data_IF_860834101657
#
_entry.id   IF_860834101657
#
_cell.length_a   1.000
_cell.length_b   1.000
_cell.length_c   1.000
_cell.angle_alpha   90.00
_cell.angle_beta   90.00
_cell.angle_gamma   90.00
#
_symmetry.space_group_name_H-M   'P 1'
#
loop_
_entity.id
_entity.type
_entity.pdbx_description
1 polymer ?
#
# COMPACT_ATOMS: atom_id res chain seq x y z
N UNK A 1 30.75 -11.44 52.02
CA UNK A 1 30.49 -10.99 50.27
C UNK A 1 29.91 -11.83 49.37
N UNK A 2 29.03 -13.12 50.10
CA UNK A 2 28.65 -14.29 48.87
C UNK A 2 27.10 -13.24 49.04
N UNK A 3 26.19 -12.52 50.10
CA UNK A 3 24.74 -12.34 49.90
C UNK A 3 24.82 -10.94 48.73
N UNK A 4 25.52 -10.68 48.59
CA UNK A 4 25.59 -9.50 47.77
C UNK A 4 25.25 -9.87 46.14
N UNK A 5 26.04 -10.80 45.77
CA UNK A 5 26.06 -11.85 44.77
C UNK A 5 24.42 -12.32 44.21
N UNK A 6 24.06 -12.93 45.43
CA UNK A 6 22.54 -13.95 45.19
C UNK A 6 21.63 -12.77 45.04
N UNK A 7 21.98 -11.72 45.46
CA UNK A 7 20.84 -10.70 45.33
C UNK A 7 20.44 -10.05 44.11
N UNK A 8 22.00 -10.01 43.38
CA UNK A 8 21.88 -9.58 42.03
C UNK A 8 21.58 -10.79 41.21
N UNK A 9 21.94 -11.78 41.68
CA UNK A 9 21.57 -13.10 40.31
C UNK A 9 20.07 -12.61 40.46
N UNK A 10 19.20 -12.74 41.46
CA UNK A 10 17.51 -13.04 41.59
C UNK A 10 16.89 -11.86 41.01
N UNK A 11 17.97 -10.35 40.81
CA UNK A 11 17.52 -9.34 40.43
C UNK A 11 17.56 -9.38 38.92
N UNK A 12 18.57 -10.23 38.28
CA UNK A 12 18.89 -10.45 37.21
C UNK A 12 17.64 -11.42 36.60
N UNK A 13 17.30 -12.51 36.90
CA UNK A 13 16.68 -13.00 36.72
C UNK A 13 15.28 -13.10 36.24
N UNK A 14 14.55 -12.24 37.79
CA UNK A 14 13.27 -11.16 37.18
C UNK A 14 13.08 -10.30 36.41
N UNK A 15 14.22 -9.54 36.07
CA UNK A 15 14.39 -8.78 34.86
C UNK A 15 14.48 -9.37 33.41
N UNK A 16 14.92 -10.64 33.83
CA UNK A 16 14.78 -11.33 32.35
C UNK A 16 13.66 -12.09 32.17
N UNK A 17 12.44 -12.41 33.43
CA UNK A 17 11.80 -12.83 33.37
C UNK A 17 10.64 -11.65 32.85
N UNK A 18 10.54 -10.59 33.30
CA UNK A 18 9.42 -9.87 32.96
C UNK A 18 9.41 -9.07 31.75
N UNK A 19 10.89 -8.97 30.77
CA UNK A 19 11.09 -8.61 29.57
C UNK A 19 10.67 -9.71 28.64
N UNK A 20 10.87 -11.07 29.15
CA UNK A 20 10.26 -12.06 28.37
C UNK A 20 8.47 -12.12 28.21
N UNK A 21 8.01 -11.65 29.43
CA UNK A 21 6.59 -11.51 29.50
C UNK A 21 5.96 -10.19 28.34
N UNK A 22 7.22 -8.89 28.25
CA UNK A 22 6.45 -7.74 27.94
C UNK A 22 6.87 -7.90 26.05
N UNK A 23 7.74 -8.71 25.73
CA UNK A 23 8.11 -9.55 24.41
C UNK A 23 7.21 -10.52 23.80
N UNK A 24 6.06 -9.99 23.44
CA UNK A 24 5.12 -11.33 22.85
C UNK A 24 6.03 -11.60 21.66
N UNK A 25 6.06 -12.97 21.16
CA UNK A 25 7.16 -13.36 20.08
C UNK A 25 6.53 -12.66 19.08
N UNK A 26 6.80 -12.01 17.97
CA UNK A 26 6.02 -12.02 17.02
C UNK A 26 6.10 -12.96 16.18
N UNK A 27 5.02 -13.94 16.44
CA UNK A 27 4.22 -15.05 16.01
C UNK A 27 4.43 -14.11 14.39
N UNK A 28 4.45 -14.56 13.74
CA UNK A 28 3.60 -14.27 12.01
C UNK A 28 2.29 -14.63 12.48
N UNK A 29 1.22 -13.48 11.71
CA UNK A 29 -0.01 -13.88 11.84
C UNK A 29 -0.38 -14.13 10.61
N UNK A 30 0.43 -15.45 10.30
CA UNK A 30 -0.30 -17.18 9.73
C UNK A 30 -1.23 -17.17 10.71
N UNK A 31 -2.57 -16.81 10.31
CA UNK A 31 -3.54 -17.28 11.11
C UNK A 31 -3.86 -19.06 11.13
N UNK A 32 -3.01 -19.03 12.18
CA UNK A 32 -3.34 -20.72 12.60
C UNK A 32 -4.59 -21.03 12.14
N UNK A 33 -5.02 -21.85 10.91
CA UNK A 33 -6.24 -22.14 10.68
C UNK A 33 -6.49 -23.12 12.17
N UNK A 34 -7.45 -22.59 13.30
CA UNK A 34 -7.91 -23.70 13.52
C UNK A 34 -8.75 -24.39 12.94
N UNK A 35 -8.08 -25.74 12.92
CA UNK A 35 -8.72 -26.98 11.94
C UNK A 35 -10.26 -26.98 12.34
N UNK A 36 -11.11 -25.96 12.46
CA UNK A 36 -12.44 -26.51 12.42
C UNK A 36 -12.41 -26.56 11.12
N UNK A 37 -12.86 -27.98 10.85
CA UNK A 37 -13.38 -28.20 9.80
C UNK A 37 -14.57 -27.86 8.93
N UNK A 38 -14.62 -26.55 8.68
CA UNK A 38 -15.87 -25.93 7.96
C UNK A 38 -16.08 -26.68 6.91
N UNK A 39 -17.57 -27.12 7.03
CA UNK A 39 -18.42 -28.23 5.84
C UNK A 39 -18.31 -27.57 4.89
N UNK A 40 -18.36 -25.92 4.41
CA UNK A 40 -18.44 -25.21 3.35
C UNK A 40 -17.42 -24.52 2.51
N UNK A 41 -16.16 -24.53 3.20
CA UNK A 41 -14.99 -24.22 2.15
C UNK A 41 -14.93 -24.85 0.97
N UNK A 42 -14.28 -23.54 -0.03
CA UNK A 42 -13.78 -23.99 -1.57
C UNK A 42 -12.39 -24.31 -0.92
N UNK A 43 -11.81 -25.53 -1.90
CA UNK A 43 -10.64 -25.88 -2.17
C UNK A 43 -10.15 -25.29 -3.73
N UNK A 44 -9.71 -24.62 -3.96
CA UNK A 44 -8.81 -24.18 -5.78
C UNK A 44 -7.72 -24.70 -5.57
N UNK A 45 -7.16 -25.86 -6.73
CA UNK A 45 -5.59 -25.48 -6.94
C UNK A 45 -5.35 -24.35 -7.96
N UNK A 46 -4.49 -23.65 -7.74
CA UNK A 46 -4.16 -22.90 -8.86
C UNK A 46 -2.97 -23.28 -9.32
N UNK A 47 -2.92 -23.57 -10.75
CA UNK A 47 -2.48 -24.43 -11.43
C UNK A 47 -1.84 -23.16 -12.52
N UNK A 48 -0.51 -22.99 -12.91
CA UNK A 48 0.02 -21.94 -13.96
C UNK A 48 0.10 -22.28 -15.38
N UNK A 49 -1.00 -21.21 -15.87
CA UNK A 49 -1.42 -21.08 -17.15
C UNK A 49 -0.32 -22.26 -18.02
N UNK A 50 0.84 -22.11 -18.04
CA UNK A 50 1.96 -23.19 -18.81
C UNK A 50 2.23 -24.68 -18.14
N UNK A 51 1.57 -24.62 -16.96
CA UNK A 51 1.76 -25.95 -16.01
C UNK A 51 1.84 -27.13 -16.48
N UNK A 52 0.71 -27.67 -18.23
CA UNK A 52 0.51 -28.65 -18.65
C UNK A 52 1.26 -28.89 -20.00
N UNK A 53 2.46 -27.92 -20.08
CA UNK A 53 2.88 -28.11 -21.61
C UNK A 53 4.31 -28.02 -21.11
N UNK A 54 5.25 -29.06 -22.06
CA UNK A 54 6.52 -29.17 -22.02
C UNK A 54 7.32 -28.26 -22.80
N UNK A 55 7.06 -26.84 -22.25
CA UNK A 55 7.97 -26.02 -22.29
C UNK A 55 9.20 -25.71 -22.31
N UNK A 56 10.00 -25.01 -23.01
CA UNK A 56 11.42 -24.34 -22.30
C UNK A 56 11.23 -23.23 -21.69
N UNK A 57 12.44 -22.62 -20.94
CA UNK A 57 12.20 -21.10 -19.97
C UNK A 57 11.75 -20.11 -21.44
N UNK A 58 12.32 -20.45 -22.37
CA UNK A 58 12.20 -19.18 -23.54
C UNK A 58 11.10 -19.95 -24.19
N UNK A 59 10.19 -20.92 -24.29
CA UNK A 59 9.34 -20.89 -25.07
C UNK A 59 8.38 -20.36 -24.03
N UNK A 60 8.19 -20.55 -22.86
CA UNK A 60 7.61 -20.04 -21.63
C UNK A 60 7.55 -18.31 -21.61
N UNK A 61 8.68 -17.45 -21.81
CA UNK A 61 8.91 -16.00 -21.76
C UNK A 61 8.11 -15.93 -23.10
N UNK A 62 8.56 -16.47 -24.38
CA UNK A 62 7.80 -15.63 -25.56
C UNK A 62 5.82 -15.91 -25.42
N UNK A 63 5.39 -17.17 -24.77
CA UNK A 63 4.13 -17.30 -23.99
C UNK A 63 3.62 -16.21 -23.35
N UNK A 64 3.97 -15.79 -22.63
CA UNK A 64 3.84 -14.89 -21.41
C UNK A 64 3.93 -13.55 -22.00
N UNK A 65 4.92 -13.05 -22.97
CA UNK A 65 5.13 -11.95 -23.63
C UNK A 65 3.68 -11.86 -24.99
N UNK A 66 3.51 -13.07 -25.42
CA UNK A 66 2.21 -13.71 -26.14
C UNK A 66 0.66 -12.98 -25.54
N UNK A 67 0.37 -12.96 -24.31
CA UNK A 67 -0.11 -13.42 -23.08
C UNK A 67 -0.43 -12.09 -23.32
N UNK A 68 0.60 -11.36 -22.74
CA UNK A 68 0.77 -9.57 -22.41
C UNK A 68 -0.15 -8.79 -23.29
N UNK A 69 0.49 -9.26 -24.52
CA UNK A 69 0.12 -8.37 -25.82
C UNK A 69 -1.36 -8.36 -25.99
N UNK A 70 -1.66 -9.93 -26.10
CA UNK A 70 -3.59 -10.09 -26.34
C UNK A 70 -4.55 -9.23 -24.79
N UNK A 71 -3.67 -9.30 -23.58
CA UNK A 71 -4.19 -8.55 -22.76
C UNK A 71 -4.21 -7.13 -23.28
N UNK A 72 -3.29 -6.70 -23.53
CA UNK A 72 -3.01 -5.54 -23.89
C UNK A 72 -4.02 -4.92 -24.71
N UNK A 73 -4.13 -5.80 -25.98
CA UNK A 73 -5.38 -5.65 -26.78
C UNK A 73 -6.53 -5.90 -26.76
N UNK A 74 -7.18 -6.75 -25.41
CA UNK A 74 -8.57 -6.42 -24.74
C UNK A 74 -8.69 -5.57 -24.18
N UNK A 75 -7.91 -5.00 -23.22
CA UNK A 75 -7.73 -3.90 -22.82
C UNK A 75 -8.06 -2.82 -23.26
N UNK A 76 -7.25 -2.20 -24.25
CA UNK A 76 -7.31 -1.60 -25.54
C UNK A 76 -8.75 -1.08 -26.16
N UNK A 77 -9.25 -2.64 -26.61
CA UNK A 77 -10.40 -2.33 -26.70
C UNK A 77 -11.36 -2.35 -26.15
N UNK A 78 -11.39 -2.62 -24.73
CA UNK A 78 -12.12 -2.11 -23.84
C UNK A 78 -12.24 -0.34 -23.29
N UNK A 79 -11.23 0.14 -23.53
CA UNK A 79 -10.70 2.02 -23.25
C UNK A 79 -11.42 2.34 -24.60
N UNK A 80 -11.41 1.40 -25.81
CA UNK A 80 -11.48 2.48 -27.17
C UNK A 80 -12.58 3.65 -27.29
N UNK A 81 -13.49 3.49 -26.55
CA UNK A 81 -14.49 4.06 -26.20
C UNK A 81 -14.43 5.08 -25.34
N UNK A 82 -13.52 5.25 -24.69
CA UNK A 82 -12.90 5.98 -23.13
C UNK A 82 -11.59 6.74 -23.93
N UNK A 83 -11.90 8.00 -24.12
CA UNK A 83 -10.56 9.25 -24.40
C UNK A 83 -10.05 9.11 -22.97
N UNK A 84 -8.81 8.57 -22.98
CA UNK A 84 -8.47 8.70 -21.54
C UNK A 84 -7.72 10.52 -21.49
N UNK A 85 -8.84 10.86 -20.08
CA UNK A 85 -8.22 12.36 -19.66
C UNK A 85 -7.13 13.04 -19.06
N UNK A 86 -6.57 11.61 -18.81
CA UNK A 86 -4.81 11.69 -18.56
C UNK A 86 -4.01 10.45 -18.66
N UNK A 87 -2.58 10.35 -19.53
CA UNK A 87 -1.93 9.64 -19.69
C UNK A 87 -0.38 10.13 -19.12
N UNK A 88 0.00 8.73 -18.31
CA UNK A 88 1.35 8.91 -17.45
C UNK A 88 2.55 7.75 -18.26
N UNK A 89 3.34 8.15 -18.58
CA UNK A 89 4.30 7.11 -19.18
C UNK A 89 4.84 6.07 -16.84
N UNK A 90 4.99 5.11 -17.53
CA UNK A 90 5.25 4.67 -16.20
C UNK A 90 6.52 3.55 -16.17
N UNK A 91 7.37 3.58 -15.55
CA UNK A 91 8.71 2.85 -15.08
C UNK A 91 9.12 2.28 -14.28
N UNK A 92 9.66 1.25 -14.14
CA UNK A 92 10.55 -0.14 -13.19
C UNK A 92 10.92 0.83 -11.94
N UNK A 93 9.92 0.52 -10.61
CA UNK A 93 11.20 0.76 -9.18
C UNK A 93 11.73 -0.03 -8.75
N UNK A 94 12.25 -0.04 -7.20
CA UNK A 94 12.32 -1.49 -6.80
C UNK A 94 11.27 -1.61 -5.81
N UNK A 95 10.64 -2.51 -6.88
CA UNK A 95 9.46 -3.90 -6.77
C UNK A 95 8.12 -3.28 -6.52
N UNK A 96 8.14 -1.58 -7.16
CA UNK A 96 7.05 -1.22 -7.79
C UNK A 96 7.18 -0.48 -9.29
N UNK A 97 5.58 -0.12 -9.44
CA UNK A 97 5.47 0.24 -10.79
C UNK A 97 5.76 2.14 -10.44
N UNK A 98 6.25 3.24 -10.83
CA UNK A 98 6.14 4.36 -10.81
C UNK A 98 5.57 5.33 -11.78
N UNK A 99 5.13 6.34 -11.54
CA UNK A 99 4.49 7.40 -12.78
C UNK A 99 4.77 8.91 -12.09
N UNK A 100 4.92 9.77 -13.27
CA UNK A 100 4.73 11.21 -13.08
C UNK A 100 3.48 11.75 -13.20
N UNK A 101 2.78 12.63 -11.92
CA UNK A 101 1.54 13.10 -12.03
C UNK A 101 2.12 14.62 -11.39
N UNK A 102 1.17 15.95 -12.68
CA UNK A 102 1.35 17.04 -11.99
C UNK A 102 0.19 17.44 -11.11
N UNK A 103 0.46 18.19 -10.13
CA UNK A 103 -0.69 18.56 -9.46
C UNK A 103 -0.52 20.53 -9.05
N UNK A 104 -1.16 21.31 -8.79
CA UNK A 104 -1.46 22.47 -8.63
C UNK A 104 -1.35 23.29 -10.11
N UNK A 105 -1.36 24.70 -9.56
CA UNK A 105 -1.25 25.91 -10.08
C UNK A 105 -0.65 26.41 -9.91
N UNK A 106 0.70 26.77 -10.48
CA UNK A 106 0.97 26.14 -11.51
C UNK A 106 1.46 24.62 -11.29
N UNK A 107 1.62 23.62 -12.00
CA UNK A 107 1.98 22.58 -11.96
C UNK A 107 3.09 21.99 -11.32
N UNK A 108 3.15 21.50 -10.46
CA UNK A 108 4.41 20.69 -9.91
C UNK A 108 4.67 19.23 -10.16
N UNK A 109 5.60 18.72 -10.49
CA UNK A 109 5.42 16.88 -11.11
C UNK A 109 6.25 16.78 -9.78
N UNK A 110 5.48 15.15 -9.24
CA UNK A 110 5.65 14.40 -8.67
C UNK A 110 5.36 12.91 -8.72
N UNK A 111 6.08 12.31 -8.38
CA UNK A 111 6.77 10.54 -8.62
C UNK A 111 5.44 9.80 -7.58
N UNK A 112 4.50 9.01 -8.39
CA UNK A 112 3.56 8.50 -8.00
C UNK A 112 3.86 6.80 -7.63
N UNK A 113 3.58 5.69 -6.42
CA UNK A 113 3.32 4.62 -6.77
C UNK A 113 2.26 4.39 -7.99
N UNK A 114 1.99 3.18 -8.48
CA UNK A 114 0.63 3.05 -9.51
C UNK A 114 0.34 1.74 -8.79
N UNK A 115 -0.64 2.20 -7.96
CA UNK A 115 -1.27 1.28 -6.82
C UNK A 115 -2.37 0.88 -7.54
N UNK A 116 -2.90 -0.31 -8.22
CA UNK A 116 -3.92 -0.46 -8.67
C UNK A 116 -4.66 -2.07 -7.11
N UNK A 117 -4.20 -1.47 -6.06
CA UNK A 117 -4.59 -2.34 -4.75
C UNK A 117 -5.62 -1.15 -4.27
N UNK A 118 -5.92 -0.11 -4.18
CA UNK A 118 -6.16 0.79 -3.58
C UNK A 118 -7.08 1.71 -4.51
N UNK A 119 -7.91 2.28 -3.82
CA UNK A 119 -8.65 3.82 -4.34
C UNK A 119 -8.11 5.17 -4.02
N UNK A 120 -7.32 5.31 -3.07
CA UNK A 120 -7.23 6.56 -2.42
C UNK A 120 -5.77 7.31 -3.64
N UNK A 121 -5.76 8.30 -4.09
CA UNK A 121 -4.23 8.95 -4.73
C UNK A 121 -4.35 9.85 -3.56
N UNK A 122 -2.57 10.44 -3.04
CA UNK A 122 -2.39 10.56 -2.14
C UNK A 122 -1.31 11.33 -2.53
N UNK A 123 -0.60 12.72 -1.62
CA UNK A 123 0.85 13.04 -1.64
C UNK A 123 0.96 13.61 -0.26
N UNK A 124 2.63 13.26 -0.03
CA UNK A 124 2.38 14.55 1.59
C UNK A 124 2.30 16.04 1.21
N UNK A 125 1.35 16.64 2.11
CA UNK A 125 1.27 18.00 1.66
C UNK A 125 1.38 18.68 3.31
N UNK A 126 2.03 19.90 2.59
CA UNK A 126 1.92 21.20 4.37
C UNK A 126 0.94 21.95 4.98
N UNK A 127 0.62 21.80 6.09
CA UNK A 127 2.20 21.42 6.76
C UNK A 127 1.93 19.53 7.27
N UNK A 128 2.96 19.41 7.19
CA UNK A 128 3.17 18.06 7.59
C UNK A 128 4.28 17.40 8.87
N UNK A 129 3.08 16.38 9.64
CA UNK A 129 3.58 16.69 11.05
C UNK A 129 5.09 15.62 11.36
N UNK A 130 4.39 14.74 10.51
CA UNK A 130 5.14 13.19 10.56
C UNK A 130 5.21 12.63 8.70
N UNK A 131 6.50 13.29 8.30
CA UNK A 131 6.98 12.83 7.06
C UNK A 131 7.86 11.99 6.63
N UNK A 132 7.80 10.90 5.73
CA UNK A 132 8.90 10.59 5.07
C UNK A 132 9.78 11.14 4.50
N UNK A 133 11.15 10.54 4.06
CA UNK A 133 11.83 11.09 2.94
C UNK A 133 11.60 10.61 1.37
N UNK A 134 11.22 12.08 0.15
CA UNK A 134 10.69 11.12 -1.52
C UNK A 134 11.23 12.27 -1.75
N UNK A 135 11.70 11.86 -3.03
CA UNK A 135 12.22 12.50 -3.79
C UNK A 135 11.77 13.70 -4.82
N UNK A 136 10.84 14.25 -4.56
CA UNK A 136 9.85 15.23 -4.51
C UNK A 136 9.94 16.57 -3.68
N UNK A 137 9.36 17.41 -3.67
CA UNK A 137 8.92 18.30 -2.45
C UNK A 137 7.98 18.04 -2.02
N UNK A 138 7.66 18.62 -0.83
CA UNK A 138 6.38 18.44 0.08
C UNK A 138 5.06 19.17 -0.45
N UNK A 139 3.96 18.60 -1.21
CA UNK A 139 3.31 19.72 -1.57
C UNK A 139 3.04 20.66 -1.21
N UNK A 140 3.09 22.08 -1.39
CA UNK A 140 2.89 23.08 -0.64
C UNK A 140 1.17 23.78 -0.95
N UNK A 141 0.09 23.14 -0.17
CA UNK A 141 -1.08 24.07 -1.01
C UNK A 141 -1.53 25.85 -0.60
N UNK A 142 -0.58 26.08 -0.08
CA UNK A 142 -0.73 27.81 -0.03
C UNK A 142 -0.21 27.98 -1.32
N UNK A 143 0.71 27.81 -2.28
CA UNK A 143 1.85 28.03 -3.38
C UNK A 143 0.68 27.53 -4.31
N UNK A 144 -0.55 27.13 -4.23
CA UNK A 144 -1.32 26.21 -6.09
C UNK A 144 -2.13 27.32 -5.90
N UNK A 145 -2.88 27.94 -6.61
CA UNK A 145 -3.97 28.76 -6.73
C UNK A 145 -5.39 27.88 -7.29
N UNK A 146 -4.88 26.81 -7.87
CA UNK A 146 -6.21 25.50 -8.08
C UNK A 146 -6.39 24.59 -6.82
N UNK A 147 -5.77 25.23 -5.45
CA UNK A 147 -5.83 24.30 -4.49
C UNK A 147 -6.93 24.78 -3.29
N UNK A 148 -8.01 23.91 -3.39
CA UNK A 148 -9.30 23.55 -2.71
C UNK A 148 -9.55 22.74 -1.76
N UNK A 149 -9.78 22.92 -0.19
CA UNK A 149 -10.08 21.86 0.63
C UNK A 149 -11.29 20.88 0.18
N UNK A 150 -11.55 19.77 0.45
CA UNK A 150 -12.84 19.27 -0.22
C UNK A 150 -13.54 18.97 1.32
N UNK A 151 -14.83 20.08 1.00
CA UNK A 151 -16.35 19.70 1.61
C UNK A 151 -17.07 18.94 2.09
N UNK A 152 -17.11 18.86 3.23
CA UNK A 152 -17.53 17.56 3.98
C UNK A 152 -18.84 16.81 3.35
N UNK A 153 -19.51 17.65 2.34
CA UNK A 153 -20.66 17.65 1.67
C UNK A 153 -20.62 16.99 0.78
N UNK A 154 -19.06 16.70 0.25
CA UNK A 154 -19.13 16.03 -0.98
C UNK A 154 -18.56 14.43 -0.73
N UNK A 155 -19.44 14.10 -2.14
CA UNK A 155 -19.85 12.61 -1.83
C UNK A 155 -18.26 11.75 -1.81
N UNK A 156 -17.17 12.11 -2.29
CA UNK A 156 -15.95 12.21 -2.34
C UNK A 156 -15.22 11.51 -0.71
N UNK A 157 -15.90 12.57 -0.28
CA UNK A 157 -15.63 12.60 1.40
C UNK A 157 -16.09 11.59 2.00
N UNK A 158 -17.18 10.39 1.94
CA UNK A 158 -17.81 9.84 2.25
C UNK A 158 -17.06 8.35 1.77
N UNK A 159 -16.42 8.57 0.50
CA UNK A 159 -15.86 7.08 -0.56
C UNK A 159 -15.15 6.73 0.82
N UNK A 160 -14.15 7.41 1.21
CA UNK A 160 -13.17 6.08 1.52
C UNK A 160 -13.64 5.51 3.36
N UNK A 161 -13.62 4.36 3.46
CA UNK A 161 -13.78 3.71 4.88
C UNK A 161 -14.04 4.50 5.98
N UNK A 162 -13.05 5.41 6.67
CA UNK A 162 -12.81 6.20 7.74
C UNK A 162 -12.72 7.73 7.70
N UNK A 163 -13.53 8.23 7.50
CA UNK A 163 -13.99 10.10 7.16
C UNK A 163 -14.11 10.76 8.47
N UNK A 164 -14.00 11.80 8.59
CA UNK A 164 -14.69 13.02 9.78
C UNK A 164 -14.70 14.27 8.93
N UNK A 165 -15.24 14.79 9.44
CA UNK A 165 -15.40 16.48 9.43
C UNK A 165 -15.46 17.47 10.41
N UNK A 166 -14.16 18.18 9.87
CA UNK A 166 -13.91 19.44 10.73
C UNK A 166 -13.80 20.75 9.79
N UNK A 167 -12.15 20.93 9.87
CA UNK A 167 -12.30 22.38 8.74
C UNK A 167 -11.70 22.25 7.17
N UNK A 168 -12.68 20.84 6.48
CA UNK A 168 -12.83 20.47 5.55
C UNK A 168 -13.21 18.92 5.78
N UNK A 169 -13.08 17.76 4.66
CA UNK A 169 -13.08 16.19 5.22
C UNK A 169 -11.47 15.75 5.30
N UNK A 170 -11.77 15.44 6.78
CA UNK A 170 -10.92 14.15 6.89
C UNK A 170 -10.56 12.81 6.94
N UNK A 171 -9.37 11.75 6.55
CA UNK A 171 -9.78 10.72 6.42
C UNK A 171 -8.88 9.96 6.94
N UNK A 172 -8.68 8.64 6.74
CA UNK A 172 -8.11 7.79 7.65
C UNK A 172 -7.91 6.53 6.52
N UNK A 173 -6.67 6.08 6.00
CA UNK A 173 -6.48 5.09 5.67
C UNK A 173 -5.34 4.08 5.94
N UNK A 174 -5.93 3.23 5.23
CA UNK A 174 -4.56 2.07 6.13
C UNK A 174 -4.36 0.39 4.79
N UNK A 175 -3.28 0.37 4.49
CA UNK A 175 -3.08 -0.90 3.89
C UNK A 175 -2.29 -2.26 4.37
N UNK A 176 -2.32 -2.77 3.61
CA UNK A 176 -2.17 -4.40 3.99
C UNK A 176 -1.15 -4.87 4.48
N UNK A 177 0.31 -3.92 4.78
CA UNK A 177 1.04 -3.83 5.49
C UNK A 177 1.46 -3.32 6.83
N UNK A 178 0.11 -2.49 7.18
CA UNK A 178 0.01 -1.52 8.02
C UNK A 178 -0.01 -0.33 8.33
N UNK A 179 0.72 0.04 7.14
CA UNK A 179 1.03 1.57 7.36
C UNK A 179 -0.14 2.60 7.44
N UNK A 180 -0.31 3.56 7.52
CA UNK A 180 -1.24 4.31 7.95
C UNK A 180 -1.15 6.02 7.76
N UNK A 181 -2.26 6.07 6.74
CA UNK A 181 -2.42 7.70 6.22
C UNK A 181 -3.20 8.01 6.65
N UNK A 182 -3.05 9.61 7.35
CA UNK A 182 -4.36 10.59 7.27
C UNK A 182 -4.13 12.06 7.21
N UNK A 183 -4.74 12.50 6.37
CA UNK A 183 -5.38 13.74 6.05
C UNK A 183 -5.80 14.50 7.58
N UNK A 184 -6.01 15.55 7.28
CA UNK A 184 -6.43 16.63 8.30
C UNK A 184 -7.08 17.89 7.21
#
# INVERSE_FOLDING_TARGET
MASSASHMIIVILLSLALSSALFSPVASTSRGIDRRQEKNGFRISLRHVDSGGNYTKFERLQRAVKRGRLRLQRLSAKTASFEPSVEAPVHAGNGEFLMNLAIGTPAETYSAIMDTGSDLIWTQCKPCKVCFDQPTPIFDPEKSSSFSKLPCSSDLCAALPISSCSDGCEYRYSYGDHSRHKAF
#
